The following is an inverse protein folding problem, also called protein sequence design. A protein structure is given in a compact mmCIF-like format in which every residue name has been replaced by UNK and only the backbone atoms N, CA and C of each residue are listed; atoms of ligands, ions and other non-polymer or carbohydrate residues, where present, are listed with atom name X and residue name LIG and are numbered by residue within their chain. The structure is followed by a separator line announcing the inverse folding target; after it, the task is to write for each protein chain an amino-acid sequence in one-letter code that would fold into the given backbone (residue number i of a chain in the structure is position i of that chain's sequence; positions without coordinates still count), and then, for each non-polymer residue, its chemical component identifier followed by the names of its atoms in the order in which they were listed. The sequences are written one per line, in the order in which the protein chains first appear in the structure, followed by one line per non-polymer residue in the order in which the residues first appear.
data_IF_990316566498
#
_entry.id   IF_990316566498
#
_cell.length_a   1.000
_cell.length_b   1.000
_cell.length_c   1.000
_cell.angle_alpha   90.00
_cell.angle_beta   90.00
_cell.angle_gamma   90.00
#
_symmetry.space_group_name_H-M   'P 1'
#
loop_
_entity.id
_entity.type
_entity.pdbx_description
1 polymer ?
#
# COMPACT_ATOMS: atom_id res chain seq x y z
N UNK A 1 -11.71 30.55 -6.90
CA UNK A 1 -12.14 29.64 -6.83
C UNK A 1 -13.34 29.10 -7.37
N UNK A 2 -14.37 30.54 -7.47
CA UNK A 2 -15.85 31.02 -7.61
C UNK A 2 -15.98 29.94 -9.37
N UNK A 3 -14.90 30.50 -10.50
CA UNK A 3 -14.96 29.83 -11.36
C UNK A 3 -15.30 28.40 -11.44
N UNK A 4 -14.14 27.55 -10.77
CA UNK A 4 -14.08 26.22 -10.45
C UNK A 4 -15.33 25.61 -10.25
N UNK A 5 -16.01 26.41 -8.86
CA UNK A 5 -17.03 26.14 -8.87
C UNK A 5 -18.16 26.08 -9.46
N UNK A 6 -18.65 26.95 -10.09
CA UNK A 6 -19.39 27.23 -11.41
C UNK A 6 -18.99 25.95 -12.57
N UNK A 7 -18.08 25.55 -12.92
CA UNK A 7 -18.02 24.61 -13.35
C UNK A 7 -18.55 23.08 -13.15
N UNK A 8 -17.89 23.07 -11.91
CA UNK A 8 -18.45 21.44 -10.98
C UNK A 8 -20.29 21.64 -10.68
N UNK A 9 -20.51 22.72 -10.57
CA UNK A 9 -22.33 22.81 -10.38
C UNK A 9 -22.73 22.08 -11.75
N UNK A 10 -22.16 22.72 -13.02
CA UNK A 10 -23.18 22.39 -13.97
C UNK A 10 -22.28 21.17 -14.60
N UNK A 11 -21.82 20.40 -13.89
CA UNK A 11 -21.05 18.93 -14.45
C UNK A 11 -22.23 18.06 -13.49
N UNK A 12 -23.22 18.01 -13.52
CA UNK A 12 -24.19 16.75 -13.29
C UNK A 12 -23.79 15.15 -13.27
N UNK A 13 -23.25 15.29 -14.54
CA UNK A 13 -23.10 13.66 -15.20
C UNK A 13 -21.61 13.77 -14.93
N UNK A 14 -21.17 14.09 -13.97
CA UNK A 14 -19.34 13.91 -13.57
C UNK A 14 -18.63 12.55 -13.32
N UNK A 15 -18.36 11.42 -13.72
CA UNK A 15 -18.16 10.29 -13.19
C UNK A 15 -16.82 10.14 -12.79
N UNK A 16 -15.85 11.14 -13.30
CA UNK A 16 -14.52 10.74 -12.29
C UNK A 16 -13.91 12.59 -12.26
N UNK A 17 -13.50 12.55 -10.79
CA UNK A 17 -13.47 13.74 -9.91
C UNK A 17 -11.91 13.70 -9.43
N UNK A 18 -10.64 14.51 -10.34
CA UNK A 18 -9.53 14.58 -9.58
C UNK A 18 -9.43 15.49 -9.23
N UNK A 19 -8.98 15.90 -7.90
CA UNK A 19 -8.04 17.15 -7.22
C UNK A 19 -7.18 16.41 -6.72
N UNK A 20 -6.16 17.60 -7.07
CA UNK A 20 -4.88 17.76 -6.69
C UNK A 20 -4.50 19.76 -5.65
N UNK A 21 -4.19 19.47 -4.67
CA UNK A 21 -4.02 20.57 -4.15
C UNK A 21 -2.62 20.71 -3.49
N UNK A 22 -2.01 21.70 -3.68
CA UNK A 22 -0.81 21.87 -3.23
C UNK A 22 -0.28 22.98 -2.15
N UNK A 23 -0.82 22.86 -1.24
CA UNK A 23 -1.25 23.69 -0.28
C UNK A 23 0.09 24.42 0.90
N UNK A 24 0.86 25.63 0.49
CA UNK A 24 1.50 25.32 1.47
C UNK A 24 1.06 26.73 2.51
N UNK A 25 -0.29 26.97 2.49
CA UNK A 25 -0.71 27.55 3.41
C UNK A 25 -2.23 27.17 4.19
N UNK A 26 -2.54 27.97 4.76
CA UNK A 26 -3.68 27.76 5.84
C UNK A 26 -5.09 27.81 4.72
N UNK A 27 -5.07 27.51 3.30
CA UNK A 27 -6.32 27.78 2.27
C UNK A 27 -6.61 26.71 2.36
N UNK A 28 -8.17 26.74 3.45
CA UNK A 28 -9.70 26.04 3.41
C UNK A 28 -10.66 26.13 2.28
N UNK A 29 -9.82 26.66 1.21
CA UNK A 29 -11.05 26.83 0.02
C UNK A 29 -10.94 25.46 -0.26
N UNK A 30 -10.23 24.41 -0.57
CA UNK A 30 -10.91 22.99 -1.48
C UNK A 30 -11.71 22.46 -0.21
N UNK A 31 -11.69 22.44 1.20
CA UNK A 31 -12.67 22.19 2.18
C UNK A 31 -13.79 22.88 1.79
N UNK A 32 -14.22 24.07 1.13
CA UNK A 32 -15.54 24.89 1.10
C UNK A 32 -15.63 24.13 -0.40
N UNK A 33 -15.20 23.86 -1.38
CA UNK A 33 -15.39 22.96 -2.82
C UNK A 33 -16.19 22.19 -2.15
N UNK A 34 -15.14 21.06 -1.44
CA UNK A 34 -15.27 19.40 -1.67
C UNK A 34 -17.00 19.38 -0.48
N UNK A 35 -16.97 20.35 0.73
CA UNK A 35 -18.46 20.40 1.14
C UNK A 35 -19.87 20.73 0.41
N UNK A 36 -19.40 21.28 -0.83
CA UNK A 36 -20.36 21.98 -1.55
C UNK A 36 -21.03 20.81 -2.42
N UNK A 37 -19.86 20.08 -3.01
CA UNK A 37 -20.05 19.35 -4.34
C UNK A 37 -20.87 17.91 -3.90
N UNK A 38 -21.87 18.01 -5.14
CA UNK A 38 -22.54 16.49 -4.92
C UNK A 38 -22.61 15.85 -6.66
N UNK A 39 -22.32 14.60 -6.58
CA UNK A 39 -22.00 14.08 -8.21
C UNK A 39 -22.91 12.59 -7.88
N UNK A 40 -24.36 12.33 -8.77
CA UNK A 40 -24.52 11.57 -8.05
C UNK A 40 -24.31 10.31 -9.27
N UNK A 41 -23.26 10.02 -10.00
CA UNK A 41 -23.13 9.43 -11.23
C UNK A 41 -21.51 9.32 -10.87
N UNK A 42 -20.90 9.84 -10.10
CA UNK A 42 -19.31 9.95 -9.76
C UNK A 42 -19.12 8.43 -9.35
N UNK A 43 -18.16 7.49 -10.03
CA UNK A 43 -17.67 6.32 -10.02
C UNK A 43 -16.02 6.34 -9.36
N UNK A 44 -15.02 7.27 -10.18
CA UNK A 44 -13.44 7.48 -9.72
C UNK A 44 -13.56 9.15 -8.93
N UNK A 45 -12.94 8.65 -7.38
CA UNK A 45 -12.87 9.77 -7.15
C UNK A 45 -10.97 9.70 -6.54
N UNK A 46 -10.17 11.01 -7.44
CA UNK A 46 -8.78 11.35 -6.87
C UNK A 46 -8.57 12.34 -5.71
N UNK A 47 -7.67 12.33 -4.92
CA UNK A 47 -7.72 13.73 -4.10
C UNK A 47 -6.40 13.57 -3.46
N UNK A 48 -5.89 14.34 -4.39
CA UNK A 48 -4.21 14.94 -3.46
C UNK A 48 -4.05 16.31 -2.83
N UNK A 49 -3.47 15.72 -1.75
CA UNK A 49 -2.96 16.92 -1.26
C UNK A 49 -1.51 16.93 -0.46
N UNK A 50 -0.99 17.75 -1.01
CA UNK A 50 0.96 17.72 -0.76
C UNK A 50 1.26 18.94 0.31
N UNK A 51 2.22 19.00 0.61
CA UNK A 51 2.47 20.15 1.54
C UNK A 51 1.67 20.81 2.69
N UNK A 52 1.49 20.08 3.66
CA UNK A 52 -0.01 20.79 3.90
C UNK A 52 0.65 20.73 5.81
N UNK A 53 0.10 21.80 5.78
CA UNK A 53 0.61 22.54 7.66
C UNK A 53 -0.44 22.19 8.38
N UNK A 54 0.10 21.28 9.50
CA UNK A 54 -0.09 20.51 10.51
C UNK A 54 -1.81 20.77 11.26
N UNK A 55 -1.52 21.98 10.92
CA UNK A 55 -2.58 23.34 12.01
C UNK A 55 -4.12 23.02 11.29
N UNK A 56 -4.78 22.08 10.68
CA UNK A 56 -6.29 22.29 10.22
C UNK A 56 -6.78 21.11 10.41
N UNK A 57 -7.24 20.66 11.28
CA UNK A 57 -8.03 19.23 11.78
C UNK A 57 -9.12 19.36 11.23
N UNK A 58 -9.67 20.40 9.89
CA UNK A 58 -10.91 20.31 8.77
C UNK A 58 -11.54 19.42 7.78
N UNK A 59 -9.96 19.39 7.32
CA UNK A 59 -9.88 18.84 5.86
C UNK A 59 -10.61 17.38 6.01
N UNK A 60 -10.37 16.24 7.28
CA UNK A 60 -11.10 15.12 7.34
C UNK A 60 -12.52 14.62 7.46
N UNK A 61 -12.95 15.48 8.78
CA UNK A 61 -14.20 15.83 8.31
C UNK A 61 -14.45 15.82 7.19
N UNK A 62 -14.24 16.92 6.25
CA UNK A 62 -14.87 17.40 5.22
C UNK A 62 -14.36 16.02 4.21
N UNK A 63 -13.08 15.77 4.07
CA UNK A 63 -13.43 14.54 3.32
C UNK A 63 -14.45 13.40 3.33
N UNK A 64 -14.39 12.87 4.78
CA UNK A 64 -15.54 11.61 5.50
C UNK A 64 -16.71 11.99 4.89
N UNK A 65 -16.84 13.21 5.02
CA UNK A 65 -18.70 13.99 4.49
C UNK A 65 -19.13 13.76 3.28
N UNK A 66 -17.98 14.31 2.10
CA UNK A 66 -17.54 14.12 1.07
C UNK A 66 -17.99 12.28 0.33
N UNK A 67 -17.21 11.41 1.01
CA UNK A 67 -16.89 10.24 0.60
C UNK A 67 -18.57 9.45 0.62
N UNK A 68 -19.09 10.35 2.15
CA UNK A 68 -20.50 9.36 2.29
C UNK A 68 -21.38 9.89 1.44
N UNK A 69 -21.56 11.50 1.04
CA UNK A 69 -22.57 11.87 -0.13
C UNK A 69 -22.37 10.89 -1.71
N UNK A 70 -21.13 9.91 -1.70
CA UNK A 70 -20.97 9.44 -2.73
C UNK A 70 -21.15 7.85 -2.73
N UNK A 71 -21.87 7.21 -2.55
CA UNK A 71 -21.92 5.79 -2.13
C UNK A 71 -21.53 5.01 -3.06
N UNK A 72 -21.44 5.44 -4.48
CA UNK A 72 -21.59 4.96 -5.51
C UNK A 72 -19.92 4.97 -6.07
N UNK A 73 -18.97 5.18 -5.73
CA UNK A 73 -17.79 5.28 -5.66
C UNK A 73 -17.03 3.28 -5.71
N UNK A 74 -16.12 3.42 -6.75
CA UNK A 74 -16.01 1.97 -6.93
C UNK A 74 -14.40 2.50 -7.12
N UNK A 75 -13.78 3.04 -7.58
CA UNK A 75 -12.26 3.40 -7.66
C UNK A 75 -11.96 5.18 -6.52
N UNK A 76 -11.42 4.85 -5.31
CA UNK A 76 -10.91 6.27 -4.62
C UNK A 76 -9.10 5.55 -4.32
N UNK A 77 -8.94 7.03 -4.86
CA UNK A 77 -7.72 7.35 -4.31
C UNK A 77 -7.12 8.77 -3.72
N UNK A 78 -6.56 8.24 -2.14
CA UNK A 78 -6.73 9.14 -1.06
C UNK A 78 -5.03 9.25 -1.22
N UNK A 79 -4.47 10.54 -1.83
CA UNK A 79 -2.81 10.78 -1.28
C UNK A 79 -2.73 12.44 -0.50
N UNK A 80 -2.54 12.28 0.88
CA UNK A 80 -0.95 12.94 1.30
C UNK A 80 -1.76 13.40 2.78
N UNK A 81 -0.90 13.98 3.59
CA UNK A 81 -0.48 14.09 4.90
C UNK A 81 -1.91 14.34 5.58
N UNK A 82 -3.04 13.91 5.98
CA UNK A 82 -4.21 14.08 6.74
C UNK A 82 -3.51 14.17 8.69
N UNK A 83 -2.84 14.51 9.19
CA UNK A 83 -3.04 14.01 10.40
C UNK A 83 -3.85 13.14 11.08
N UNK A 84 -3.46 12.33 11.73
CA UNK A 84 -4.17 11.27 12.50
C UNK A 84 -5.88 11.66 12.77
N UNK A 85 -6.80 11.95 11.53
CA UNK A 85 -8.37 11.93 11.96
C UNK A 85 -8.52 10.40 12.24
N UNK A 86 -9.76 10.34 13.39
CA UNK A 86 -10.31 9.08 13.41
C UNK A 86 -11.51 8.80 12.68
N UNK A 87 -10.56 8.34 11.70
CA UNK A 87 -11.49 7.97 10.11
C UNK A 87 -12.53 6.42 10.79
N UNK A 88 -12.17 6.36 11.96
CA UNK A 88 -13.76 5.07 12.25
C UNK A 88 -14.90 5.83 12.74
N UNK A 89 -15.13 7.14 12.98
CA UNK A 89 -15.86 7.72 13.20
C UNK A 89 -17.00 7.30 12.24
N UNK A 90 -16.85 7.30 10.66
CA UNK A 90 -17.48 7.04 9.35
C UNK A 90 -18.00 5.68 9.20
N UNK A 91 -17.18 4.47 10.05
CA UNK A 91 -17.45 3.26 10.10
C UNK A 91 -18.40 2.84 9.78
N UNK A 92 -19.87 3.63 11.07
CA UNK A 92 -21.16 3.47 10.95
C UNK A 92 -21.97 3.58 9.89
N UNK A 93 -21.46 4.45 8.53
CA UNK A 93 -22.07 4.90 7.88
C UNK A 93 -21.81 4.43 6.76
N UNK A 94 -20.43 3.41 6.37
CA UNK A 94 -19.80 2.55 5.51
C UNK A 94 -19.88 3.36 4.37
N UNK A 95 -18.90 4.69 4.34
CA UNK A 95 -19.21 5.43 3.23
C UNK A 95 -19.44 5.00 1.82
N UNK A 96 -18.12 3.93 1.33
CA UNK A 96 -17.71 3.43 0.45
C UNK A 96 -18.02 1.58 -0.02
N UNK A 97 -19.51 1.59 -0.19
CA UNK A 97 -19.98 0.48 0.43
C UNK A 97 -19.73 -0.66 -1.25
N UNK A 98 -19.57 -0.14 -2.13
CA UNK A 98 -19.39 -1.05 -3.47
C UNK A 98 -18.05 -0.46 -4.27
N UNK A 99 -17.45 0.04 -3.33
CA UNK A 99 -15.42 0.55 -3.85
C UNK A 99 -14.90 -0.94 -4.13
N UNK A 100 -14.41 -0.79 -5.72
CA UNK A 100 -13.30 -2.44 -5.40
C UNK A 100 -11.94 -1.96 -5.86
N UNK A 101 -11.56 -0.85 -5.82
CA UNK A 101 -9.92 -0.44 -5.81
C UNK A 101 -9.88 1.13 -5.14
N UNK A 102 -8.86 0.23 -3.76
CA UNK A 102 -8.90 1.78 -3.03
C UNK A 102 -7.02 1.82 -3.22
N UNK A 103 -6.57 3.18 -3.46
CA UNK A 103 -5.11 3.71 -3.62
C UNK A 103 -5.23 4.82 -2.40
N UNK A 104 -4.14 4.54 -1.40
CA UNK A 104 -3.96 5.56 -0.18
C UNK A 104 -3.10 4.77 1.00
N UNK A 105 -3.02 6.04 1.96
CA UNK A 105 -2.76 5.08 2.69
C UNK A 105 -3.71 4.27 3.61
N UNK A 106 -2.90 3.22 4.57
CA UNK A 106 -4.43 2.05 5.02
C UNK A 106 -5.09 2.78 6.09
N UNK A 107 -4.97 3.43 7.14
CA UNK A 107 -5.38 4.21 7.53
C UNK A 107 -6.93 4.68 7.23
N UNK A 108 -7.12 5.24 6.43
CA UNK A 108 -8.07 5.43 5.63
C UNK A 108 -9.17 4.55 5.67
N UNK A 109 -8.75 3.52 4.80
CA UNK A 109 -9.64 1.71 5.30
C UNK A 109 -10.46 1.97 6.11
N UNK A 110 -10.08 2.33 7.38
CA UNK A 110 -10.50 2.45 9.03
C UNK A 110 -11.93 3.14 9.01
N UNK A 111 -12.42 3.66 8.02
CA UNK A 111 -13.61 4.35 7.88
C UNK A 111 -14.56 3.47 7.06
N UNK A 112 -14.19 1.99 6.85
CA UNK A 112 -15.20 0.99 6.47
C UNK A 112 -15.38 0.16 7.62
N UNK A 113 -16.65 -0.36 7.56
CA UNK A 113 -17.27 -1.13 8.29
C UNK A 113 -16.92 -2.86 7.44
N UNK A 114 -16.92 -2.89 6.74
CA UNK A 114 -16.70 -3.65 5.54
C UNK A 114 -16.98 -3.28 4.02
N UNK A 115 -16.14 -4.30 3.17
CA UNK A 115 -16.73 -4.05 1.74
C UNK A 115 -16.30 -5.76 1.43
N UNK A 116 -17.56 -6.05 0.83
CA UNK A 116 -17.63 -7.01 -0.40
C UNK A 116 -17.35 -7.23 -1.60
N UNK A 117 -16.67 -5.68 -2.65
CA UNK A 117 -16.17 -5.26 -3.38
C UNK A 117 -14.72 -4.98 -3.38
N UNK A 118 -14.64 -4.49 -2.36
CA UNK A 118 -13.04 -4.35 -2.57
C UNK A 118 -12.12 -5.51 -2.85
N UNK A 119 -11.54 -5.43 -4.01
CA UNK A 119 -10.17 -6.45 -3.85
C UNK A 119 -8.75 -6.37 -4.42
N UNK A 120 -9.17 -4.94 -4.87
CA UNK A 120 -6.98 -3.89 -4.82
C UNK A 120 -6.86 -2.90 -3.78
N UNK A 121 -5.85 -3.15 -3.50
CA UNK A 121 -5.32 -1.87 -2.54
C UNK A 121 -4.17 -1.72 -3.01
N UNK A 122 -3.67 -0.25 -2.89
CA UNK A 122 -2.35 0.23 -3.39
C UNK A 122 -2.01 1.16 -2.26
N UNK A 123 -1.25 0.74 -1.32
CA UNK A 123 -0.98 1.40 -0.02
C UNK A 123 0.48 2.42 -0.30
N UNK A 124 0.32 3.59 0.21
CA UNK A 124 1.47 4.41 0.27
C UNK A 124 1.76 5.12 1.76
N UNK A 125 2.43 4.68 2.43
CA UNK A 125 2.88 4.86 3.80
C UNK A 125 3.93 6.46 3.43
N UNK A 126 3.29 7.04 3.96
CA UNK A 126 4.04 8.57 4.16
C UNK A 126 5.23 8.39 5.18
N UNK A 127 6.45 8.73 4.82
CA UNK A 127 7.64 8.54 5.12
C UNK A 127 7.73 9.11 6.87
N UNK A 128 6.44 8.50 7.80
CA UNK A 128 6.58 9.07 8.91
C UNK A 128 7.72 8.14 10.06
N UNK A 129 8.60 8.95 11.28
CA UNK A 129 9.27 8.59 12.01
C UNK A 129 9.05 7.24 12.63
N UNK A 130 9.81 6.16 12.81
CA UNK A 130 9.82 5.07 13.51
C UNK A 130 9.81 4.02 12.81
N UNK A 131 9.44 3.07 13.14
CA UNK A 131 9.62 1.36 12.95
C UNK A 131 8.67 1.13 11.82
N UNK A 132 8.85 1.42 10.11
CA UNK A 132 7.74 1.08 9.27
C UNK A 132 7.31 -0.36 9.74
N UNK A 133 7.36 -1.51 9.82
CA UNK A 133 6.92 -2.77 10.12
C UNK A 133 5.41 -2.88 10.98
N UNK A 134 6.05 -2.29 12.12
CA UNK A 134 5.32 -1.87 13.51
C UNK A 134 4.16 -1.19 13.29
N UNK A 135 4.07 -0.14 12.73
CA UNK A 135 3.62 0.80 12.77
C UNK A 135 1.98 0.46 11.07
N UNK A 136 2.66 -0.37 10.33
CA UNK A 136 2.40 -0.94 9.56
C UNK A 136 0.98 -2.06 9.68
N UNK A 137 1.46 -2.72 10.82
CA UNK A 137 1.13 -3.86 11.56
C UNK A 137 0.12 -3.21 12.20
N UNK A 138 0.25 -2.28 12.96
CA UNK A 138 -0.65 -1.28 13.61
C UNK A 138 -2.01 -0.95 13.05
N UNK A 139 -1.51 -0.36 11.64
CA UNK A 139 -2.57 0.20 10.80
C UNK A 139 -3.52 -1.06 10.32
N UNK A 140 -2.78 -2.09 9.85
CA UNK A 140 -4.02 -3.32 9.83
C UNK A 140 -4.94 -3.75 10.90
N UNK A 141 -4.20 -3.51 11.89
CA UNK A 141 -4.90 -4.06 12.94
C UNK A 141 -6.48 -2.94 13.48
N UNK A 142 -6.40 -1.65 13.24
CA UNK A 142 -6.90 -0.56 13.32
C UNK A 142 -8.18 -0.83 12.13
N UNK A 143 -8.21 -1.49 10.84
CA UNK A 143 -8.96 -1.90 10.24
C UNK A 143 -10.28 -2.86 10.47
N UNK A 144 -11.19 -2.38 10.20
CA UNK A 144 -12.55 -3.31 10.46
C UNK A 144 -12.20 -5.27 9.77
N UNK A 145 -11.43 -5.66 9.96
CA UNK A 145 -10.74 -6.96 9.59
C UNK A 145 -12.38 -8.10 9.59
N UNK A 146 -12.52 -9.23 8.48
CA UNK A 146 -11.12 -9.23 7.29
C UNK A 146 -12.06 -8.31 5.96
N UNK A 147 -11.13 -7.92 5.38
CA UNK A 147 -11.81 -7.50 3.94
C UNK A 147 -11.61 -8.83 3.03
N UNK A 148 -12.16 -10.19 3.14
CA UNK A 148 -12.14 -11.07 2.30
C UNK A 148 -12.15 -11.22 1.20
N UNK A 149 -12.04 -10.49 0.08
CA UNK A 149 -12.19 -10.31 -1.08
C UNK A 149 -10.98 -9.98 -1.85
N UNK A 150 -10.06 -9.32 -0.69
CA UNK A 150 -8.86 -8.37 -1.20
C UNK A 150 -8.23 -9.50 -1.96
N UNK A 151 -7.52 -9.20 -3.32
CA UNK A 151 -6.73 -10.40 -3.80
C UNK A 151 -5.43 -10.06 -4.30
N UNK A 152 -5.70 -8.47 -4.18
CA UNK A 152 -4.56 -7.79 -4.88
C UNK A 152 -3.80 -6.74 -3.74
N UNK A 153 -2.86 -6.68 -3.46
CA UNK A 153 -2.18 -5.11 -2.08
C UNK A 153 -0.78 -4.78 -2.88
N UNK A 154 -0.13 -4.06 -3.07
CA UNK A 154 0.90 -3.45 -3.50
C UNK A 154 0.82 -2.68 -2.36
N UNK A 155 2.78 -2.18 -1.67
CA UNK A 155 2.57 -1.39 -1.06
C UNK A 155 3.98 -0.99 -1.79
N UNK A 156 3.52 0.55 -2.14
CA UNK A 156 4.65 1.22 -3.48
C UNK A 156 5.85 2.04 -2.48
N UNK A 157 5.85 2.30 -1.37
CA UNK A 157 7.08 2.33 -0.02
C UNK A 157 6.95 2.13 1.04
N UNK A 158 8.32 2.46 2.01
CA UNK A 158 8.29 1.74 3.17
C UNK A 158 8.02 0.70 3.62
N UNK A 159 8.54 -0.50 2.70
CA UNK A 159 7.88 -2.14 2.89
C UNK A 159 8.47 -2.48 4.27
N UNK A 160 7.56 -3.01 4.55
CA UNK A 160 7.09 -3.88 5.68
C UNK A 160 8.38 -5.10 5.80
N UNK A 161 8.85 -5.44 6.77
CA UNK A 161 9.72 -6.91 6.71
C UNK A 161 8.75 -7.97 6.73
N UNK A 162 8.99 -8.78 5.75
CA UNK A 162 8.51 -10.22 5.73
C UNK A 162 8.69 -11.17 7.50
N UNK A 163 8.10 -11.41 8.68
CA UNK A 163 8.04 -11.35 9.70
C UNK A 163 6.63 -12.79 10.05
N UNK A 164 6.56 -13.22 11.07
CA UNK A 164 5.54 -13.80 11.61
C UNK A 164 4.29 -12.57 11.99
N UNK A 165 4.65 -11.53 12.15
CA UNK A 165 4.00 -10.52 12.76
C UNK A 165 3.13 -9.98 11.50
N UNK A 166 4.03 -9.48 10.37
CA UNK A 166 3.72 -9.65 9.61
C UNK A 166 2.54 -10.25 8.55
N UNK A 167 3.25 -11.59 8.45
CA UNK A 167 2.21 -12.79 7.93
C UNK A 167 0.55 -12.68 8.88
N UNK A 168 0.95 -12.82 10.23
CA UNK A 168 -0.41 -13.11 10.99
C UNK A 168 -1.35 -11.79 10.50
N UNK A 169 -0.57 -10.58 10.62
CA UNK A 169 -1.50 -9.41 10.39
C UNK A 169 -2.35 -9.16 8.93
N UNK A 170 -1.59 -9.44 7.67
CA UNK A 170 -2.33 -10.14 6.37
C UNK A 170 -3.39 -11.05 6.30
N UNK A 171 -2.82 -12.25 6.70
CA UNK A 171 -4.00 -13.35 7.10
C UNK A 171 -5.12 -12.46 7.94
N UNK A 172 -4.99 -12.05 8.62
CA UNK A 172 -6.35 -11.46 9.25
C UNK A 172 -7.32 -10.61 8.27
N UNK A 173 -6.07 -9.59 7.71
CA UNK A 173 -6.63 -8.48 7.06
C UNK A 173 -7.28 -8.37 5.99
N UNK A 174 -6.97 -9.73 5.04
CA UNK A 174 -6.93 -10.18 3.81
C UNK A 174 -6.88 -11.71 3.32
N UNK A 175 -7.27 -12.59 3.61
CA UNK A 175 -7.02 -13.96 4.17
C UNK A 175 -7.11 -14.50 2.22
N UNK A 176 -8.39 -13.60 1.15
CA UNK A 176 -7.89 -14.44 0.13
C UNK A 176 -7.03 -13.83 -0.64
N UNK A 177 -5.77 -12.98 -0.02
CA UNK A 177 -4.89 -12.58 -0.83
C UNK A 177 -4.13 -13.27 -1.85
N UNK A 178 -3.92 -12.95 -2.88
CA UNK A 178 -3.51 -14.03 -4.29
C UNK A 178 -2.04 -12.89 -5.17
N UNK A 179 -1.82 -11.75 -4.40
CA UNK A 179 -0.79 -11.25 -5.02
C UNK A 179 -0.25 -10.26 -3.79
N UNK A 180 0.77 -10.32 -3.49
CA UNK A 180 1.40 -9.04 -2.87
C UNK A 180 2.55 -9.01 -3.30
N UNK A 181 3.00 -7.14 -3.30
CA UNK A 181 3.59 -6.15 -4.07
C UNK A 181 4.19 -5.29 -2.81
N UNK A 182 5.73 -5.26 -2.44
CA UNK A 182 6.21 -4.73 -1.79
C UNK A 182 6.48 -4.61 -0.38
N UNK A 183 6.79 -5.88 0.13
CA UNK A 183 7.41 -6.47 1.29
C UNK A 183 9.44 -6.42 1.15
N UNK A 184 9.65 -6.08 2.23
CA UNK A 184 11.31 -5.66 2.37
C UNK A 184 12.11 -7.14 2.30
N UNK A 185 13.15 -7.29 1.57
CA UNK A 185 14.31 -7.97 1.96
C UNK A 185 15.18 -7.75 3.42
N UNK A 186 14.93 -6.91 4.81
CA UNK A 186 15.42 -7.30 5.71
C UNK A 186 16.42 -7.52 6.03
N UNK A 187 16.84 -7.17 7.32
CA UNK A 187 18.18 -7.80 8.44
C UNK A 187 17.78 -9.19 9.44
N UNK A 188 16.29 -8.99 9.52
CA UNK A 188 15.57 -9.89 9.92
C UNK A 188 15.04 -11.23 8.94
N UNK A 189 14.96 -10.75 7.38
CA UNK A 189 14.30 -12.04 6.12
C UNK A 189 15.09 -13.01 6.58
N UNK A 190 16.08 -13.28 6.10
CA UNK A 190 17.13 -14.37 6.30
C UNK A 190 17.04 -15.32 7.26
N UNK A 191 17.46 -14.72 8.99
CA UNK A 191 17.02 -15.24 10.05
C UNK A 191 15.53 -16.14 10.13
N UNK A 192 14.62 -15.23 9.67
CA UNK A 192 12.93 -15.73 9.29
C UNK A 192 13.22 -17.31 8.63
N UNK A 193 13.26 -16.82 7.27
CA UNK A 193 13.52 -18.20 6.16
C UNK A 193 14.25 -18.89 6.91
N UNK A 194 15.32 -18.81 7.61
CA UNK A 194 15.94 -20.46 8.54
C UNK A 194 15.15 -20.67 8.98
N UNK A 195 14.21 -19.94 10.29
CA UNK A 195 13.57 -20.24 11.10
C UNK A 195 12.39 -21.56 11.08
N UNK A 196 11.59 -22.26 11.76
CA UNK A 196 10.78 -23.13 12.03
C UNK A 196 9.29 -22.16 11.15
N UNK A 197 9.39 -22.37 9.74
CA UNK A 197 8.22 -21.09 9.29
C UNK A 197 6.75 -22.30 8.64
N UNK A 198 6.68 -23.34 9.61
CA UNK A 198 5.87 -24.12 9.44
C UNK A 198 4.46 -23.85 9.82
N UNK A 199 4.41 -23.14 11.26
CA UNK A 199 3.15 -22.29 12.06
C UNK A 199 2.51 -21.28 10.60
N UNK A 200 3.67 -20.72 10.01
CA UNK A 200 2.76 -19.69 9.15
C UNK A 200 2.12 -19.97 7.84
N UNK A 201 2.47 -21.58 7.37
CA UNK A 201 2.26 -21.64 5.93
C UNK A 201 0.50 -21.51 5.77
N UNK A 202 -0.12 -21.30 6.89
CA UNK A 202 -1.61 -20.93 6.72
C UNK A 202 -1.93 -19.72 6.57
N UNK A 203 -1.24 -18.51 6.78
CA UNK A 203 -1.14 -17.58 6.96
C UNK A 203 -2.08 -17.06 5.40
N UNK A 204 -1.17 -16.99 4.49
CA UNK A 204 -1.47 -16.72 2.82
C UNK A 204 -2.00 -18.03 1.93
N UNK A 205 -2.60 -18.73 2.03
CA UNK A 205 -2.34 -19.87 1.78
C UNK A 205 -3.28 -20.13 0.05
N UNK A 206 -3.65 -18.54 -0.34
CA UNK A 206 -3.92 -18.52 -1.64
C UNK A 206 -2.54 -17.81 -2.19
N UNK A 207 -1.79 -17.40 -1.85
CA UNK A 207 -0.73 -16.05 -2.59
C UNK A 207 0.11 -16.80 -3.94
N UNK A 208 -0.18 -16.60 -4.78
CA UNK A 208 0.54 -16.56 -6.09
C UNK A 208 1.86 -16.18 -6.99
N UNK A 209 1.63 -14.84 -5.97
CA UNK A 209 2.78 -13.92 -6.36
C UNK A 209 2.91 -13.25 -5.35
N UNK A 210 4.61 -12.72 -4.92
CA UNK A 210 5.17 -11.68 -4.69
C UNK A 210 6.17 -11.28 -4.97
N UNK A 211 5.65 -9.91 -4.28
CA UNK A 211 7.81 -9.25 -5.10
C UNK A 211 7.97 -8.72 -3.71
N UNK A 212 9.47 -8.67 -3.27
CA UNK A 212 9.94 -8.29 -2.61
C UNK A 212 11.24 -7.14 -2.51
N UNK A 213 11.76 -6.51 -1.94
CA UNK A 213 12.58 -5.18 -2.15
C UNK A 213 13.77 -4.66 -1.30
N UNK A 214 15.05 -4.57 -1.88
CA UNK A 214 15.86 -4.67 -0.99
C UNK A 214 16.39 -3.66 -1.61
N UNK A 215 16.64 -2.54 -0.39
CA UNK A 215 17.38 -1.18 -0.64
C UNK A 215 19.14 -1.41 -0.69
N UNK A 216 20.03 -1.21 -1.61
CA UNK A 216 21.09 -1.16 -0.78
C UNK A 216 22.37 0.02 -1.01
N UNK A 217 23.14 0.19 -0.58
CA UNK A 217 24.47 1.43 -0.62
C UNK A 217 25.43 0.93 -1.33
N UNK A 218 26.38 1.68 -0.58
CA UNK A 218 27.83 0.71 -1.46
C UNK A 218 28.53 0.11 -1.08
N UNK A 219 27.98 -0.68 0.15
CA UNK A 219 28.64 -1.90 0.75
C UNK A 219 27.47 -2.15 1.69
N UNK A 220 26.14 -2.34 2.28
CA UNK A 220 25.17 -2.72 2.73
C UNK A 220 23.92 -2.54 2.18
N UNK A 221 23.32 -2.87 2.80
CA UNK A 221 21.87 -2.96 2.77
C UNK A 221 20.67 -2.28 3.74
N UNK A 222 20.15 -1.36 3.29
CA UNK A 222 19.49 -0.47 4.37
C UNK A 222 17.86 -0.52 4.68
N UNK A 223 17.19 -0.84 5.57
CA UNK A 223 15.75 -0.91 5.99
C UNK A 223 15.47 -0.20 7.18
N UNK A 224 14.28 0.63 7.04
CA UNK A 224 14.16 1.55 8.48
C UNK A 224 15.16 1.92 9.36
N UNK A 225 15.90 2.87 8.42
CA UNK A 225 17.69 3.48 8.42
C UNK A 225 18.62 2.22 9.26
N UNK A 226 18.17 1.41 8.96
CA UNK A 226 19.25 -0.10 9.44
C UNK A 226 19.59 -0.29 8.33
N UNK A 227 21.42 -0.38 9.31
CA UNK A 227 22.10 -0.61 7.52
C UNK A 227 22.33 -2.24 8.55
N UNK A 228 22.50 -3.45 6.98
CA UNK A 228 22.76 -4.67 7.73
C UNK A 228 23.64 -5.16 6.32
N UNK A 229 24.29 -6.16 6.68
CA UNK A 229 25.33 -6.65 5.41
C UNK A 229 24.12 -7.37 4.38
N UNK A 230 24.95 -7.00 3.26
CA UNK A 230 24.22 -7.15 2.01
C UNK A 230 24.50 -9.06 1.81
N UNK A 231 23.36 -9.73 1.77
CA UNK A 231 23.37 -10.83 1.19
C UNK A 231 23.50 -11.09 -0.13
N UNK A 232 24.33 -12.41 -0.24
CA UNK A 232 24.86 -12.69 -1.38
C UNK A 232 23.48 -13.15 -2.44
N UNK A 233 23.53 -13.34 -3.59
CA UNK A 233 22.36 -13.85 -4.88
C UNK A 233 22.15 -15.07 -4.47
N UNK A 234 23.03 -15.79 -3.65
CA UNK A 234 23.04 -17.68 -3.42
C UNK A 234 22.06 -17.32 -1.75
N UNK A 235 22.71 -16.91 -1.10
CA UNK A 235 22.04 -16.78 -0.10
C UNK A 235 20.50 -16.00 -0.29
N UNK A 236 19.91 -15.20 -0.90
CA UNK A 236 18.85 -14.79 -1.15
C UNK A 236 17.76 -15.71 -2.71
N UNK A 237 18.83 -16.00 -3.57
CA UNK A 237 18.20 -17.35 -4.10
C UNK A 237 17.86 -18.59 -3.10
N UNK A 238 18.34 -19.15 -2.01
CA UNK A 238 18.35 -20.03 -1.25
C UNK A 238 17.05 -20.15 -0.29
N UNK A 239 16.71 -18.72 0.10
CA UNK A 239 15.75 -18.16 0.80
C UNK A 239 14.48 -18.04 -0.08
N UNK A 240 14.79 -17.80 -1.26
CA UNK A 240 13.66 -17.63 -1.86
C UNK A 240 12.99 -19.05 -2.35
N UNK A 241 13.95 -20.26 -2.61
CA UNK A 241 13.76 -21.65 -2.79
C UNK A 241 12.76 -22.27 -1.00
N UNK A 242 12.83 -21.52 -0.24
CA UNK A 242 12.23 -21.74 1.04
C UNK A 242 10.72 -21.48 0.37
N UNK A 243 10.37 -20.27 0.13
CA UNK A 243 9.14 -19.63 -0.03
C UNK A 243 7.23 -20.48 -0.32
N UNK A 244 7.70 -21.36 -1.29
CA UNK A 244 7.11 -22.51 -1.25
C UNK A 244 6.22 -23.38 -0.27
N UNK A 245 7.05 -23.36 0.74
CA UNK A 245 7.20 -23.94 2.14
C UNK A 245 5.80 -23.31 3.18
N UNK A 246 6.10 -22.13 3.10
CA UNK A 246 5.35 -20.79 3.77
C UNK A 246 4.28 -20.41 2.87
N UNK A 247 4.14 -20.57 1.42
CA UNK A 247 3.15 -20.36 0.59
C UNK A 247 2.69 -21.40 -0.63
N UNK A 248 2.21 -22.56 -0.46
CA UNK A 248 1.87 -23.57 -0.95
C UNK A 248 1.55 -23.36 -2.44
N UNK A 249 0.50 -22.31 -2.62
CA UNK A 249 0.27 -21.68 -3.72
C UNK A 249 1.41 -21.12 -4.93
N UNK A 250 2.29 -20.76 -4.45
CA UNK A 250 2.76 -19.81 -4.85
C UNK A 250 3.99 -19.97 -6.10
N UNK A 251 3.25 -19.20 -6.97
CA UNK A 251 3.85 -19.07 -8.79
C UNK A 251 4.72 -19.02 -8.93
N UNK A 252 5.19 -17.49 -8.49
CA UNK A 252 6.19 -16.64 -8.84
C UNK A 252 6.54 -15.55 -7.74
N UNK A 253 7.59 -15.63 -7.35
CA UNK A 253 8.52 -15.04 -6.60
C UNK A 253 9.54 -13.96 -6.96
N UNK A 254 9.62 -12.72 -7.08
CA UNK A 254 10.56 -11.49 -7.40
C UNK A 254 11.24 -11.05 -6.53
N UNK A 255 12.16 -11.01 -6.51
CA UNK A 255 13.14 -10.00 -5.71
C UNK A 255 14.17 -8.89 -6.36
N UNK A 256 13.65 -7.16 -6.34
CA UNK A 256 14.41 -5.75 -6.84
C UNK A 256 14.71 -5.03 -5.63
N UNK A 257 16.22 -5.51 -6.27
CA UNK A 257 17.00 -4.64 -5.82
C UNK A 257 17.39 -3.68 -6.19
N UNK A 258 17.50 -2.33 -5.63
CA UNK A 258 17.56 -0.80 -5.86
C UNK A 258 18.23 -0.08 -4.80
N UNK A 259 19.44 0.62 -5.76
CA UNK A 259 20.16 1.28 -5.07
C UNK A 259 19.81 2.84 -4.63
N UNK A 260 20.48 3.06 -3.70
CA UNK A 260 19.75 3.99 -2.91
C UNK A 260 19.62 5.26 -3.73
N UNK A 261 18.53 6.43 -3.28
CA UNK A 261 18.57 7.21 -4.04
C UNK A 261 19.57 8.57 -4.35
N UNK A 262 20.46 8.60 -3.51
CA UNK A 262 21.73 9.50 -2.99
C UNK A 262 22.86 8.65 -3.89
N UNK A 263 23.08 7.51 -4.15
CA UNK A 263 24.05 6.43 -5.57
C UNK A 263 23.58 6.89 -6.83
N UNK A 264 24.77 7.37 -7.68
CA UNK A 264 24.62 7.37 -8.64
C UNK A 264 25.53 6.38 -9.99
N UNK A 265 25.28 6.01 -10.64
CA UNK A 265 23.67 5.28 -11.22
C UNK A 265 23.40 4.74 -10.34
N UNK A 266 21.96 5.16 -10.88
CA UNK A 266 20.52 4.38 -10.36
C UNK A 266 21.07 2.56 -10.89
N UNK A 267 20.93 1.90 -9.52
CA UNK A 267 20.80 0.58 -10.25
C UNK A 267 19.51 -0.31 -10.21
N UNK A 268 19.23 -1.33 -11.25
CA UNK A 268 17.76 -2.20 -10.08
C UNK A 268 18.25 -3.04 -10.80
N UNK A 269 18.75 -4.62 -10.04
CA UNK A 269 18.56 -5.90 -9.96
C UNK A 269 17.43 -6.47 -10.11
N UNK A 270 17.00 -7.39 -10.91
CA UNK A 270 15.93 -8.12 -10.46
C UNK A 270 16.02 -9.52 -10.77
N UNK A 271 15.60 -10.30 -9.84
CA UNK A 271 16.11 -11.87 -9.61
C UNK A 271 14.24 -12.35 -9.81
N UNK A 272 13.51 -12.87 -10.66
CA UNK A 272 12.66 -13.78 -10.85
C UNK A 272 12.85 -15.14 -10.26
N UNK A 273 11.79 -15.90 -9.82
CA UNK A 273 11.73 -16.83 -9.54
C UNK A 273 10.13 -17.65 -9.94
N UNK A 274 10.39 -18.54 -11.22
CA UNK A 274 9.01 -19.23 -11.11
C UNK A 274 8.94 -20.55 -10.67
N UNK A 275 7.83 -21.21 -10.01
CA UNK A 275 7.74 -21.87 -9.72
C UNK A 275 6.87 -23.25 -10.18
N UNK A 276 7.68 -24.22 -10.59
CA UNK A 276 6.98 -25.56 -11.14
C UNK A 276 6.69 -26.63 -10.89
N UNK A 277 6.40 -27.63 -11.37
CA UNK A 277 6.60 -29.39 -10.67
C UNK A 277 8.14 -29.72 -11.53
N UNK A 278 8.53 -29.04 -12.22
CA UNK A 278 9.77 -29.13 -12.73
C UNK A 278 11.27 -29.12 -11.49
N UNK A 279 10.70 -28.18 -11.22
CA UNK A 279 11.65 -27.41 -9.79
C UNK A 279 11.86 -25.49 -10.29
N UNK A 280 12.05 -25.07 -9.52
CA UNK A 280 12.47 -23.09 -9.89
C UNK A 280 12.93 -23.05 -10.90
N UNK A 281 12.67 -22.35 -11.78
CA UNK A 281 13.37 -21.78 -12.79
C UNK A 281 13.79 -20.34 -12.34
N UNK A 282 15.27 -19.96 -12.65
CA UNK A 282 15.84 -18.27 -11.74
C UNK A 282 15.86 -17.44 -13.62
N UNK A 283 15.27 -16.56 -13.42
CA UNK A 283 15.61 -15.32 -14.57
C UNK A 283 16.21 -13.62 -13.92
N UNK A 284 17.23 -13.65 -14.46
CA UNK A 284 17.78 -12.26 -14.13
C UNK A 284 18.14 -11.20 -15.17
N UNK A 285 17.73 -9.85 -14.61
CA UNK A 285 17.68 -8.89 -15.08
C UNK A 285 18.80 -8.07 -14.87
N UNK A 286 19.64 -7.42 -15.34
CA UNK A 286 19.94 -5.70 -14.59
C UNK A 286 19.20 -4.31 -15.47
N UNK A 287 18.93 -3.68 -15.08
CA UNK A 287 18.25 -2.40 -15.77
C UNK A 287 18.69 -1.19 -15.30
N UNK A 288 18.70 0.22 -15.63
CA UNK A 288 18.87 1.51 -14.91
C UNK A 288 17.47 1.44 -14.43
N UNK A 289 17.67 1.82 -13.14
CA UNK A 289 16.25 1.97 -12.13
C UNK A 289 15.36 3.07 -12.92
N UNK A 290 13.88 2.89 -12.83
CA UNK A 290 12.74 3.51 -13.23
C UNK A 290 12.63 5.47 -12.54
N UNK A 291 13.02 6.10 -13.14
CA UNK A 291 12.97 7.77 -12.61
C UNK A 291 12.12 7.95 -10.89
N UNK A 292 10.71 7.08 -10.79
CA UNK A 292 10.01 7.31 -10.01
C UNK A 292 9.96 6.37 -8.71
N UNK A 293 10.83 6.21 -8.13
CA UNK A 293 11.55 5.22 -7.14
C UNK A 293 11.80 6.53 -6.30
#
# INVERSE_FOLDING_TARGET
MDNIRDILDLSTHLRCLELKFNSFSSDTSFALLLSSLTFPHLRLFSFSLVNYLEDDLEAAPILGGFLVRHPLLEVVNLVGDLESPNWQVWRKSNPLPIMQRFRGDLWYLSMLASSKHLTSIESFTLNLPGNITQRWVHELFELASPFSNVTNFTINIDWPSLQEITLRALAQSFPALQFLDGLAVSDTFLPFMRADIEPMKACLPSLRQLTMYETYGSECSVHDAVRFATASDAEVEDAFRTLPLLFPALSSATHVKVTLPAVRPRKCQIMRMHFSAEGPVVERNAQAAPLNY
#
